data_IF_180729403609
#
_entry.id   IF_180729403609
#
_cell.length_a   1.000
_cell.length_b   1.000
_cell.length_c   1.000
_cell.angle_alpha   90.00
_cell.angle_beta   90.00
_cell.angle_gamma   90.00
#
_symmetry.space_group_name_H-M   'P 1'
#
loop_
_entity.id
_entity.type
_entity.pdbx_description
1 polymer ?
#
# COMPACT_ATOMS: atom_id res chain seq x y z
N UNK A 1 9.07 25.02 2.77
CA UNK A 1 9.53 24.23 2.38
C UNK A 1 8.84 22.98 1.58
N UNK A 2 9.43 22.73 0.06
CA UNK A 2 8.77 21.68 -0.54
C UNK A 2 9.09 19.98 0.14
N UNK A 3 7.46 19.97 -0.40
CA UNK A 3 7.42 17.92 0.24
C UNK A 3 8.31 17.21 -1.61
N UNK A 4 9.10 17.04 -0.85
CA UNK A 4 9.80 15.68 -1.32
C UNK A 4 9.22 14.46 -1.96
N UNK A 5 8.60 14.34 -2.94
CA UNK A 5 8.66 13.32 -3.49
C UNK A 5 9.19 11.72 -3.88
N UNK A 6 8.65 11.16 -3.19
CA UNK A 6 9.29 9.35 -3.07
C UNK A 6 9.11 8.53 -4.31
N UNK A 7 10.01 8.19 -5.24
CA UNK A 7 10.05 7.26 -6.26
C UNK A 7 10.73 6.11 -6.29
N UNK A 8 10.91 5.03 -6.10
CA UNK A 8 11.26 3.89 -5.71
C UNK A 8 10.97 2.59 -6.36
N UNK A 9 11.54 2.06 -7.01
CA UNK A 9 11.94 0.49 -7.26
C UNK A 9 12.37 -0.09 -6.65
N UNK A 10 11.94 -1.55 -6.46
CA UNK A 10 12.99 -2.55 -6.01
C UNK A 10 12.69 -4.12 -6.33
N UNK A 11 13.47 -5.10 -5.89
CA UNK A 11 12.74 -6.59 -6.07
C UNK A 11 13.67 -7.25 -5.14
N UNK A 12 14.52 -6.82 -4.28
CA UNK A 12 15.00 -7.64 -3.29
C UNK A 12 14.73 -7.78 -2.27
N UNK A 13 15.26 -8.51 -1.20
CA UNK A 13 14.31 -8.59 0.00
C UNK A 13 15.14 -7.15 0.77
N UNK A 14 15.81 -6.92 0.22
CA UNK A 14 16.70 -5.55 1.16
C UNK A 14 15.41 -4.42 0.22
N UNK A 15 15.21 -4.64 -0.69
CA UNK A 15 14.34 -3.58 -0.92
C UNK A 15 12.93 -3.30 -0.25
N UNK A 16 12.30 -4.94 -0.41
CA UNK A 16 11.48 -5.07 0.35
C UNK A 16 11.63 -4.37 1.76
N UNK A 17 12.27 -4.24 2.82
CA UNK A 17 12.55 -4.02 3.77
C UNK A 17 12.53 -2.66 3.72
N UNK A 18 13.16 -2.05 3.00
CA UNK A 18 12.44 -0.34 2.56
C UNK A 18 11.24 0.13 2.39
N UNK A 19 10.46 -0.81 1.71
CA UNK A 19 9.42 -0.94 1.60
C UNK A 19 8.32 -0.89 2.56
N UNK A 20 8.46 -2.01 3.27
CA UNK A 20 7.85 -2.41 4.68
C UNK A 20 8.12 -0.68 5.72
N UNK A 21 9.77 -0.41 5.57
CA UNK A 21 9.58 0.46 6.35
C UNK A 21 9.14 2.04 6.41
N UNK A 22 8.88 2.34 4.73
CA UNK A 22 8.04 3.77 4.38
C UNK A 22 6.50 3.33 4.31
N UNK A 23 6.03 2.27 4.58
CA UNK A 23 4.78 2.01 4.54
C UNK A 23 3.96 1.43 5.92
N UNK A 24 5.02 1.77 6.86
CA UNK A 24 4.62 0.99 8.33
C UNK A 24 3.68 2.26 8.62
N UNK A 25 2.66 1.18 9.39
CA UNK A 25 1.73 2.26 9.96
C UNK A 25 0.57 3.21 9.00
N UNK A 26 0.95 2.49 7.85
CA UNK A 26 -0.09 3.53 6.46
C UNK A 26 -1.61 2.73 6.41
N UNK A 27 -2.44 3.51 5.92
CA UNK A 27 -4.00 3.13 5.82
C UNK A 27 -4.11 2.74 4.62
N UNK A 28 -4.60 1.88 4.49
CA UNK A 28 -4.68 0.94 3.03
C UNK A 28 -6.19 0.41 2.51
N UNK A 29 -6.88 1.19 2.01
CA UNK A 29 -8.44 1.47 1.68
C UNK A 29 -8.65 -0.04 0.65
N UNK A 30 -9.21 -0.38 1.22
CA UNK A 30 -9.52 -1.87 0.27
C UNK A 30 -9.93 -1.68 -0.79
N UNK A 31 -10.84 -0.58 -1.37
CA UNK A 31 -11.75 -0.16 -2.31
C UNK A 31 -10.23 0.07 -3.26
N UNK A 32 -8.92 0.22 -2.96
CA UNK A 32 -8.38 0.93 -3.54
C UNK A 32 -6.87 -0.41 -4.31
N UNK A 33 -7.93 -1.22 -3.87
CA UNK A 33 -6.65 -2.34 -4.50
C UNK A 33 -7.53 -2.87 -5.73
N UNK A 34 -6.90 -3.35 -6.44
CA UNK A 34 -6.40 -4.11 -7.96
C UNK A 34 -6.00 -5.00 -8.27
N UNK A 35 -6.23 -6.37 -8.38
CA UNK A 35 -5.26 -7.36 -8.87
C UNK A 35 -5.51 -7.02 -10.47
N UNK A 36 -5.00 -7.12 -11.59
CA UNK A 36 -4.78 -6.88 -12.80
C UNK A 36 -4.14 -8.23 -13.42
N UNK A 37 -5.10 -9.69 -13.51
CA UNK A 37 -4.69 -10.84 -14.00
C UNK A 37 -3.83 -10.60 -15.61
N UNK A 38 -4.35 -10.24 -16.00
CA UNK A 38 -3.99 -10.05 -17.80
C UNK A 38 -2.57 -9.46 -17.41
N UNK A 39 -2.14 -8.22 -16.95
CA UNK A 39 -1.22 -7.87 -16.69
C UNK A 39 0.16 -8.15 -15.75
N UNK A 40 -0.87 -9.17 -14.76
CA UNK A 40 0.25 -9.74 -14.08
C UNK A 40 0.60 -8.54 -12.76
N UNK A 41 -0.11 -7.53 -12.58
CA UNK A 41 -0.35 -6.34 -11.79
C UNK A 41 -1.23 -6.79 -10.03
N UNK A 42 -0.77 -6.18 -9.54
CA UNK A 42 -1.31 -5.77 -7.77
C UNK A 42 -1.43 -4.54 -7.66
N UNK A 43 -2.38 -3.59 -7.54
CA UNK A 43 -2.11 -2.55 -7.26
C UNK A 43 -2.83 -2.23 -6.30
N UNK A 44 -2.05 -1.06 -5.27
CA UNK A 44 -3.17 -0.40 -4.05
C UNK A 44 -2.55 0.87 -4.11
N UNK A 45 -3.45 1.50 -3.15
CA UNK A 45 -2.93 2.70 -2.90
C UNK A 45 -3.00 3.08 -1.00
N UNK A 46 -2.16 3.89 -0.57
CA UNK A 46 -2.20 3.98 0.34
C UNK A 46 -2.12 5.39 1.15
N UNK A 47 -1.97 5.55 2.47
CA UNK A 47 -1.49 6.87 3.42
C UNK A 47 -0.50 6.64 4.22
N UNK A 48 0.62 7.09 3.86
CA UNK A 48 1.59 6.41 4.19
C UNK A 48 1.93 8.24 5.26
N UNK A 49 2.85 7.63 6.64
CA UNK A 49 3.13 9.15 7.11
C UNK A 49 4.63 9.41 6.15
N UNK A 50 4.92 10.42 6.69
CA UNK A 50 5.87 11.17 5.01
C UNK A 50 7.31 11.15 6.59
N UNK A 51 7.75 10.44 7.47
CA UNK A 51 8.73 9.82 7.89
C UNK A 51 10.06 10.52 7.50
N UNK A 52 10.51 10.83 6.26
CA UNK A 52 11.48 11.40 5.83
C UNK A 52 11.07 12.50 6.22
N UNK A 53 10.51 12.91 6.52
CA UNK A 53 9.67 14.66 6.68
C UNK A 53 9.87 14.86 8.23
N UNK A 54 10.09 14.06 9.19
CA UNK A 54 9.59 13.86 10.37
C UNK A 54 10.66 15.36 11.25
N UNK A 55 12.14 15.35 10.48
CA UNK A 55 12.79 16.45 11.54
C UNK A 55 12.76 18.09 11.08
N UNK A 56 11.79 17.95 10.17
CA UNK A 56 11.86 19.53 9.18
C UNK A 56 10.23 19.96 10.04
N UNK A 57 9.21 18.78 10.01
CA UNK A 57 7.98 18.95 10.15
C UNK A 57 7.58 18.41 11.62
N UNK A 58 7.27 19.10 12.68
CA UNK A 58 6.52 18.79 13.76
C UNK A 58 5.40 17.86 13.81
N UNK A 59 4.51 17.79 13.00
CA UNK A 59 3.18 17.41 12.63
C UNK A 59 3.62 16.54 12.04
N UNK A 60 2.66 14.98 12.43
CA UNK A 60 2.87 14.47 11.61
C UNK A 60 2.18 14.29 9.83
N UNK A 61 3.31 13.96 8.74
CA UNK A 61 2.53 14.61 7.93
C UNK A 61 1.90 12.99 7.04
N UNK A 62 1.12 12.94 6.13
CA UNK A 62 0.57 11.59 5.43
C UNK A 62 0.61 12.30 3.93
N UNK A 63 1.04 11.08 3.36
CA UNK A 63 1.25 11.35 1.77
C UNK A 63 0.48 10.07 1.13
N UNK A 64 0.00 10.39 0.23
CA UNK A 64 -0.89 9.52 -0.93
C UNK A 64 -0.13 8.52 -1.50
N UNK A 65 0.24 7.21 -1.55
CA UNK A 65 1.39 6.83 -2.55
C UNK A 65 0.63 5.43 -3.24
N UNK A 66 1.40 5.18 -4.44
CA UNK A 66 0.51 4.29 -5.20
C UNK A 66 1.58 3.26 -5.05
N UNK A 67 1.00 1.81 -4.97
CA UNK A 67 1.97 0.77 -4.81
C UNK A 67 1.62 -0.10 -6.01
N UNK A 68 2.26 -0.60 -7.26
CA UNK A 68 2.58 -1.68 -8.14
C UNK A 68 3.26 -2.97 -7.69
N UNK A 69 2.85 -3.46 -7.41
CA UNK A 69 3.60 -5.15 -7.52
C UNK A 69 3.40 -5.91 -8.94
N UNK A 70 4.95 -5.93 -9.81
CA UNK A 70 4.52 -6.66 -10.72
C UNK A 70 5.01 -8.29 -10.83
N UNK A 71 4.35 -9.10 -11.85
CA UNK A 71 4.90 -10.69 -11.70
C UNK A 71 4.23 -11.43 -10.98
N UNK A 72 2.71 -11.24 -10.54
CA UNK A 72 1.93 -11.45 -9.54
C UNK A 72 0.80 -12.26 -10.53
N UNK A 73 0.70 -13.32 -9.92
CA UNK A 73 -0.05 -14.45 -10.69
C UNK A 73 -0.84 -15.05 -9.99
N UNK A 74 -0.92 -14.76 -8.65
CA UNK A 74 -2.23 -14.92 -7.88
C UNK A 74 -1.85 -14.31 -6.55
N UNK A 75 -3.42 -14.03 -6.01
CA UNK A 75 -3.81 -13.04 -5.03
C UNK A 75 -4.53 -14.08 -4.02
N UNK A 76 -3.79 -14.07 -3.01
CA UNK A 76 -4.91 -14.75 -1.71
C UNK A 76 -4.86 -14.13 -0.11
N UNK A 77 -6.24 -14.28 -0.21
CA UNK A 77 -6.68 -13.36 1.05
C UNK A 77 -7.13 -14.06 2.33
N UNK A 78 -6.60 -13.58 3.58
CA UNK A 78 -6.95 -14.32 5.16
C UNK A 78 -7.97 -13.25 6.04
N UNK A 79 -8.65 -13.58 6.33
CA UNK A 79 -9.29 -12.51 7.40
C UNK A 79 -9.62 -11.27 6.79
N UNK A 80 -9.64 -11.03 5.69
CA UNK A 80 -10.38 -10.30 5.12
C UNK A 80 -12.22 -9.86 4.95
N UNK A 81 -12.63 -8.64 5.59
CA UNK A 81 -13.49 -8.44 5.58
C UNK A 81 -14.40 -9.00 5.01
N UNK A 82 -16.02 -8.49 4.85
CA UNK A 82 -16.92 -9.04 4.07
C UNK A 82 -16.87 -8.73 2.48
N UNK A 83 -17.28 -9.50 1.85
CA UNK A 83 -17.05 -8.94 -0.07
C UNK A 83 -16.87 -7.57 -0.05
N UNK A 84 -18.11 -6.88 0.14
CA UNK A 84 -18.70 -5.74 -0.29
C UNK A 84 -18.20 -4.83 0.54
N UNK A 85 -17.49 -4.70 1.57
CA UNK A 85 -17.03 -3.92 2.79
C UNK A 85 -16.05 -3.15 2.48
N UNK A 86 -16.13 -1.84 2.20
CA UNK A 86 -15.26 -0.71 2.56
C UNK A 86 -14.08 -0.36 3.61
N UNK A 87 -13.30 -1.24 3.94
CA UNK A 87 -12.72 -0.81 5.20
C UNK A 87 -10.83 -0.13 4.97
N UNK A 88 -10.59 0.30 5.95
CA UNK A 88 -9.15 0.91 6.23
C UNK A 88 -8.65 -0.29 6.85
N UNK A 89 -7.36 -0.43 6.22
CA UNK A 89 -6.36 -1.82 6.65
C UNK A 89 -5.62 -0.69 7.35
N UNK A 90 -5.14 -1.04 8.40
CA UNK A 90 -3.84 -0.39 8.85
C UNK A 90 -2.67 -1.66 8.51
N UNK A 91 -1.57 -1.32 8.04
CA UNK A 91 -0.42 -1.82 7.87
C UNK A 91 0.53 -2.01 8.63
N UNK A 92 1.20 -3.14 9.12
CA UNK A 92 2.17 -3.83 9.82
C UNK A 92 3.49 -4.10 8.80
N UNK A 93 3.59 -5.04 8.38
CA UNK A 93 4.57 -5.36 8.09
C UNK A 93 4.33 -6.00 6.26
N UNK A 94 5.57 -6.32 5.55
CA UNK A 94 6.11 -7.28 4.76
C UNK A 94 6.82 -8.04 4.87
N UNK A 95 6.90 -9.14 4.44
CA UNK A 95 7.72 -10.26 4.20
C UNK A 95 7.68 -11.04 2.73
N UNK A 96 9.08 -11.02 2.20
CA UNK A 96 9.42 -10.92 0.81
C UNK A 96 9.84 -12.64 1.19
N UNK A 97 9.36 -13.84 0.25
CA UNK A 97 9.71 -15.22 0.79
C UNK A 97 9.66 -15.50 -1.08
N UNK A 98 11.28 -16.76 -1.23
CA UNK A 98 10.72 -16.95 -2.53
C UNK A 98 9.47 -17.42 -3.01
N UNK A 99 9.21 -16.82 -4.11
CA UNK A 99 7.76 -17.16 -4.35
C UNK A 99 6.27 -16.22 -3.97
N UNK A 100 6.56 -15.51 -3.38
CA UNK A 100 5.40 -15.11 -2.74
C UNK A 100 6.04 -13.45 -1.66
N UNK A 101 5.01 -12.73 -2.04
CA UNK A 101 5.15 -11.70 -0.85
C UNK A 101 4.05 -11.67 0.30
N UNK A 102 4.17 -11.53 1.44
CA UNK A 102 2.94 -11.66 2.49
C UNK A 102 2.82 -10.03 2.77
N UNK A 103 1.68 -9.90 2.82
CA UNK A 103 1.44 -8.26 3.34
C UNK A 103 0.67 -8.56 4.88
N UNK A 104 1.10 -7.99 6.16
CA UNK A 104 0.58 -8.24 7.16
C UNK A 104 -0.04 -6.75 7.41
N UNK A 105 -1.53 -7.22 8.09
CA UNK A 105 -2.30 -5.77 8.50
C UNK A 105 -2.50 -6.20 9.92
N UNK A 106 -3.61 -5.50 10.66
CA UNK A 106 -3.85 -5.98 12.10
C UNK A 106 -4.79 -6.34 12.04
N UNK A 107 -5.24 -7.19 13.23
CA UNK A 107 -6.43 -7.67 12.90
C UNK A 107 -6.41 -9.29 12.39
N UNK A 108 -4.93 -10.08 12.08
CA UNK A 108 -4.88 -11.13 11.47
C UNK A 108 -5.18 -11.02 10.20
N UNK A 109 -5.00 -9.66 9.48
CA UNK A 109 -5.53 -10.02 8.27
C UNK A 109 -4.12 -10.20 7.36
N UNK A 110 -4.65 -10.59 6.23
CA UNK A 110 -3.27 -10.91 5.23
C UNK A 110 -3.67 -11.25 3.82
N UNK A 111 -2.54 -10.51 3.22
CA UNK A 111 -2.41 -10.15 1.60
C UNK A 111 -1.50 -11.57 1.34
N UNK A 112 -1.42 -12.05 0.35
CA UNK A 112 -0.32 -12.82 -0.13
C UNK A 112 -0.08 -12.74 -1.62
N UNK A 113 1.03 -12.56 -2.10
CA UNK A 113 0.96 -12.07 -3.78
C UNK A 113 1.76 -12.88 -4.13
N UNK A 114 1.26 -14.02 -4.92
CA UNK A 114 2.40 -14.97 -5.50
C UNK A 114 2.91 -14.89 -6.63
N UNK A 115 3.92 -15.35 -7.08
CA UNK A 115 4.86 -14.60 -8.53
C UNK A 115 6.02 -15.17 -8.17
N UNK A 116 7.03 -15.42 -9.36
CA UNK A 116 8.46 -15.50 -9.83
C UNK A 116 9.07 -13.85 -9.62
N UNK A 117 9.61 -13.48 -8.72
CA UNK A 117 10.75 -12.34 -9.55
C UNK A 117 9.21 -11.09 -9.07
N UNK A 118 8.60 -11.07 -7.81
CA UNK A 118 7.79 -9.64 -7.46
C UNK A 118 8.71 -8.50 -7.51
N UNK A 119 8.20 -7.80 -7.92
CA UNK A 119 8.93 -6.35 -8.08
C UNK A 119 8.12 -5.29 -7.77
N UNK A 120 8.29 -4.56 -7.26
CA UNK A 120 7.62 -3.32 -6.82
C UNK A 120 8.07 -1.66 -7.18
N UNK A 121 6.92 -0.87 -7.56
CA UNK A 121 7.21 0.39 -7.53
C UNK A 121 6.23 1.48 -6.98
N UNK A 122 6.88 1.99 -5.93
CA UNK A 122 6.26 2.86 -4.63
C UNK A 122 6.08 4.55 -5.43
N UNK A 123 5.48 4.95 -5.67
CA UNK A 123 5.03 6.51 -6.47
C UNK A 123 4.31 7.03 -5.26
N UNK A 124 4.94 8.12 -5.00
CA UNK A 124 4.15 9.51 -4.17
C UNK A 124 3.27 10.19 -5.33
N UNK A 125 1.67 10.10 -4.93
CA UNK A 125 1.16 10.66 -5.80
C UNK A 125 0.70 12.47 -5.70
N UNK A 126 0.64 13.14 -6.34
CA UNK A 126 0.37 14.79 -6.30
C UNK A 126 -1.30 14.82 -5.75
N UNK A 127 -1.63 14.30 -4.92
CA UNK A 127 -3.07 14.77 -4.79
C UNK A 127 -3.16 14.87 -3.82
N UNK A 128 -3.55 15.62 -2.80
CA UNK A 128 -4.59 15.81 -1.44
C UNK A 128 -5.11 14.87 -0.79
N UNK A 129 -4.28 14.52 -0.14
CA UNK A 129 -5.51 13.33 0.79
C UNK A 129 -5.86 14.01 1.78
N UNK A 130 -7.79 13.90 1.82
CA UNK A 130 -8.00 12.89 2.11
C UNK A 130 -9.28 12.39 1.30
N UNK A 131 -9.55 13.63 0.19
CA UNK A 131 -10.72 13.57 -0.22
C UNK A 131 -11.64 11.98 -0.83
N UNK A 132 -10.57 11.46 -1.20
CA UNK A 132 -10.77 10.15 -1.43
C UNK A 132 -11.09 8.89 -0.34
N UNK A 133 -10.14 9.22 0.47
CA UNK A 133 -10.45 7.69 1.59
C UNK A 133 -11.01 8.43 2.82
N UNK A 134 -11.59 10.12 2.63
CA UNK A 134 -12.38 10.30 4.11
C UNK A 134 -13.53 9.34 4.21
N UNK A 135 -13.73 8.91 5.52
CA UNK A 135 -14.90 8.21 5.63
C UNK A 135 -16.06 8.71 5.09
N UNK A 136 -16.09 10.13 5.59
CA UNK A 136 -17.51 11.03 5.39
C UNK A 136 -17.75 10.59 4.13
N UNK A 137 -16.66 10.44 2.74
CA UNK A 137 -17.04 11.08 1.59
C UNK A 137 -17.52 9.84 0.93
N UNK A 138 -17.90 9.18 1.29
CA UNK A 138 -17.89 8.23 0.55
C UNK A 138 -19.00 8.20 -0.08
N UNK A 139 -18.51 8.56 -0.22
CA UNK A 139 -19.00 8.28 -0.47
C UNK A 139 -18.77 8.54 -1.69
N UNK A 140 -18.77 9.22 -1.62
CA UNK A 140 -18.79 9.88 -2.26
C UNK A 140 -18.50 9.73 -2.85
N UNK A 141 -19.20 10.04 -2.45
CA UNK A 141 -19.32 10.05 -3.30
C UNK A 141 -19.73 9.76 -3.75
N UNK A 142 -20.11 9.53 -3.26
CA UNK A 142 -20.09 9.71 -3.72
C UNK A 142 -20.88 9.67 -3.69
N UNK A 143 -21.28 9.47 -3.89
CA UNK A 143 -21.31 9.14 -3.57
C UNK A 143 -22.47 9.94 -3.82
#
# INVERSE_FOLDING_TARGET
>A
MEFKKIHLYGSDEEDYEVLSSLIQDAAIPTSEMKFDVADKQFFLVCSRFSWENKFQNKENKRVVSGICFDNVIKVKKKNFPAFDSDIILNFLTLKKITGFVNLIFSNNILLKLEGKNISFRIDDLNKEWPTIFSPNHKKLDDE
#
